data_IF_811651497598
#
_entry.id   IF_811651497598
#
_cell.length_a   1.000
_cell.length_b   1.000
_cell.length_c   1.000
_cell.angle_alpha   90.00
_cell.angle_beta   90.00
_cell.angle_gamma   90.00
#
_symmetry.space_group_name_H-M   'P 1'
#
loop_
_entity.id
_entity.type
_entity.pdbx_description
1 polymer ?
#
# COMPACT_ATOMS: atom_id res chain seq x y z
N UNK A 1 -0.73 -10.04 -19.83
CA UNK A 1 -1.56 -9.95 -19.11
C UNK A 1 -0.91 -8.38 -17.65
N UNK A 2 -1.50 -7.65 -17.56
CA UNK A 2 -1.66 -6.69 -16.81
C UNK A 2 -2.32 -7.58 -15.02
N UNK A 3 -0.86 -6.70 -14.42
CA UNK A 3 -0.98 -7.31 -12.70
C UNK A 3 -1.09 -5.97 -11.81
N UNK A 4 -1.47 -5.90 -11.04
CA UNK A 4 -2.27 -4.49 -10.28
C UNK A 4 -1.84 -5.26 -8.29
N UNK A 5 -0.69 -4.11 -8.47
CA UNK A 5 -0.32 -4.72 -7.37
C UNK A 5 -1.26 -3.86 -5.86
N UNK A 6 -1.85 -4.10 -5.08
CA UNK A 6 -2.61 -3.02 -3.80
C UNK A 6 -1.92 -3.46 -2.63
N UNK A 7 -0.90 -2.97 -2.00
CA UNK A 7 -0.09 -3.14 -0.82
C UNK A 7 -0.76 -1.78 -0.11
N UNK A 8 -1.34 -2.55 1.38
CA UNK A 8 -2.09 -2.30 1.93
C UNK A 8 -1.14 -2.46 3.37
N UNK A 9 -1.11 -2.12 4.71
CA UNK A 9 -0.36 -1.94 5.94
C UNK A 9 -0.59 -0.30 6.60
N UNK A 10 -0.30 -0.87 8.06
CA UNK A 10 -0.20 0.19 8.70
C UNK A 10 0.76 1.27 8.67
N UNK A 11 0.63 2.20 9.23
CA UNK A 11 2.20 3.38 8.90
C UNK A 11 3.28 2.75 9.78
N UNK A 12 3.89 2.96 8.74
CA UNK A 12 5.85 2.50 9.36
C UNK A 12 5.86 1.37 9.34
N UNK A 13 4.91 0.17 8.30
CA UNK A 13 5.27 -1.06 8.15
C UNK A 13 6.15 -1.00 7.10
N UNK A 14 6.74 -0.39 6.31
CA UNK A 14 7.32 -0.26 5.02
C UNK A 14 6.85 -0.66 3.47
N UNK A 15 5.22 0.11 3.49
CA UNK A 15 5.02 -0.21 2.42
C UNK A 15 5.08 0.89 1.00
N UNK A 16 6.08 2.22 1.50
CA UNK A 16 6.48 2.65 0.13
C UNK A 16 7.85 1.96 -0.39
N UNK A 17 8.68 1.74 0.99
CA UNK A 17 9.84 1.07 0.35
C UNK A 17 9.99 -0.21 0.01
N UNK A 18 9.08 -1.34 0.24
CA UNK A 18 8.28 -2.09 -0.18
C UNK A 18 8.12 -2.52 -2.05
N UNK A 19 7.13 -1.63 -1.78
CA UNK A 19 6.51 -0.99 -3.25
C UNK A 19 7.93 -0.25 -4.21
N UNK A 20 8.27 0.29 -3.55
CA UNK A 20 10.00 0.75 -4.56
C UNK A 20 10.77 -0.25 -4.99
N UNK A 21 11.08 -1.47 -4.25
CA UNK A 21 11.48 -2.44 -4.17
C UNK A 21 11.21 -2.99 -5.28
N UNK A 22 9.92 -3.76 -5.27
CA UNK A 22 8.73 -4.46 -6.19
C UNK A 22 9.41 -3.67 -7.46
N UNK A 23 9.26 -2.47 -7.66
CA UNK A 23 9.14 -1.91 -8.80
C UNK A 23 10.26 -1.98 -9.35
N UNK A 24 11.55 -2.10 -8.92
CA UNK A 24 12.71 -2.00 -9.74
C UNK A 24 13.36 -4.02 -9.92
N UNK A 25 12.22 -4.37 -9.59
CA UNK A 25 12.00 -6.16 -9.80
C UNK A 25 11.47 -6.67 -10.78
N UNK A 26 10.59 -5.35 -11.07
CA UNK A 26 9.73 -5.72 -12.62
C UNK A 26 9.99 -4.96 -13.50
N UNK A 27 9.98 -5.81 -15.21
CA UNK A 27 10.36 -4.68 -15.99
C UNK A 27 8.86 -3.97 -15.95
N UNK A 28 9.02 -3.48 -16.96
CA UNK A 28 7.47 -2.13 -17.79
C UNK A 28 6.67 -2.25 -16.36
N UNK A 29 7.32 -1.63 -15.11
CA UNK A 29 6.27 -1.35 -13.68
C UNK A 29 6.34 -0.06 -13.33
N UNK A 30 5.47 0.59 -12.80
CA UNK A 30 4.76 1.85 -12.45
C UNK A 30 4.09 1.49 -10.86
N UNK A 31 4.91 2.44 -10.12
CA UNK A 31 4.37 2.98 -8.36
C UNK A 31 3.87 4.14 -8.17
N UNK A 32 2.29 3.94 -7.64
CA UNK A 32 1.72 5.27 -7.15
C UNK A 32 1.73 4.91 -5.38
N UNK A 33 2.43 5.89 -4.46
CA UNK A 33 1.62 6.23 -3.15
C UNK A 33 0.75 6.89 -3.33
N UNK A 34 -0.29 6.22 -2.53
CA UNK A 34 -1.64 6.51 -2.42
C UNK A 34 -1.73 8.43 -1.50
N UNK A 35 -0.88 8.44 -0.73
CA UNK A 35 -0.51 9.80 0.15
C UNK A 35 -0.38 10.69 -0.73
N UNK A 36 -0.05 10.48 -1.71
CA UNK A 36 0.63 11.53 -2.89
C UNK A 36 -0.55 12.29 -3.46
N UNK A 37 -1.81 11.50 -4.01
CA UNK A 37 -3.36 11.73 -3.48
C UNK A 37 -3.55 12.86 -2.57
N UNK A 38 -3.39 13.01 -1.32
CA UNK A 38 -3.77 13.32 -0.57
C UNK A 38 -2.40 14.78 0.45
N UNK A 39 -1.61 14.84 -0.29
CA UNK A 39 -0.54 15.96 -0.32
C UNK A 39 -1.11 17.53 0.22
N UNK A 40 -2.11 17.99 0.88
CA UNK A 40 -2.77 19.23 0.88
C UNK A 40 -2.53 19.58 2.69
N UNK A 41 -2.14 21.00 2.38
CA UNK A 41 -2.51 21.57 3.58
C UNK A 41 -3.78 22.82 3.82
N UNK A 42 -4.15 23.61 5.60
CA UNK A 42 -4.27 21.94 6.46
C UNK A 42 -4.17 20.95 5.67
N UNK A 43 -4.04 19.70 6.42
CA UNK A 43 -4.44 17.93 6.29
C UNK A 43 -5.60 18.01 6.88
N UNK A 44 -6.94 17.90 5.94
CA UNK A 44 -8.81 17.09 6.23
C UNK A 44 -8.70 15.80 5.73
N UNK A 45 -9.56 15.54 6.69
CA UNK A 45 -10.02 14.27 6.06
C UNK A 45 -11.71 14.65 6.65
N UNK A 46 -12.46 14.51 5.67
CA UNK A 46 -13.80 14.74 5.33
C UNK A 46 -14.30 13.33 3.93
N UNK A 47 -15.53 13.46 4.37
CA UNK A 47 -15.91 12.42 3.29
C UNK A 47 -15.79 12.86 1.78
N UNK A 48 -15.54 13.99 1.48
CA UNK A 48 -15.38 14.81 0.14
C UNK A 48 -14.03 14.36 0.03
N UNK A 49 -13.18 15.16 1.15
CA UNK A 49 -11.43 14.66 0.79
C UNK A 49 -11.30 13.06 0.45
N UNK A 50 -11.88 12.39 1.19
CA UNK A 50 -12.22 10.79 1.43
C UNK A 50 -12.16 10.48 -0.48
N UNK A 51 -13.53 10.83 -0.67
CA UNK A 51 -14.05 10.60 -2.27
C UNK A 51 -12.57 11.32 -3.19
N UNK A 52 -12.15 12.50 -3.28
CA UNK A 52 -11.20 13.10 -3.83
C UNK A 52 -10.56 12.22 -4.02
N UNK A 53 -9.60 11.53 -3.26
CA UNK A 53 -8.20 10.82 -3.00
C UNK A 53 -8.58 9.39 -3.56
N UNK A 54 -9.35 8.91 -2.93
CA UNK A 54 -10.13 7.94 -3.90
C UNK A 54 -9.96 7.85 -5.12
N UNK A 55 -10.83 8.67 -5.63
CA UNK A 55 -10.55 9.02 -6.84
C UNK A 55 -9.79 8.96 -8.21
N UNK A 56 -8.84 10.17 -7.27
CA UNK A 56 -7.53 10.63 -8.16
C UNK A 56 -6.49 9.20 -8.26
N UNK A 57 -6.94 8.76 -6.90
CA UNK A 57 -5.90 7.29 -6.54
C UNK A 57 -6.84 6.45 -8.34
N UNK A 58 -8.13 6.09 -8.32
CA UNK A 58 -8.33 5.34 -9.44
C UNK A 58 -8.40 5.78 -10.56
N UNK A 59 -8.57 6.90 -11.00
CA UNK A 59 -8.38 7.79 -12.07
C UNK A 59 -6.69 7.69 -12.46
N UNK A 60 -5.55 7.43 -11.12
CA UNK A 60 -4.15 7.09 -11.92
C UNK A 60 -3.98 5.22 -12.60
N UNK A 61 -4.64 4.90 -11.33
CA UNK A 61 -4.58 3.43 -11.67
C UNK A 61 -5.22 3.25 -12.73
N UNK A 62 -6.55 3.48 -13.63
CA UNK A 62 -6.66 3.49 -14.99
C UNK A 62 -5.60 3.83 -15.85
N UNK A 63 -5.39 4.66 -16.00
CA UNK A 63 -4.46 5.21 -16.63
C UNK A 63 -3.23 4.31 -16.94
N UNK A 64 -2.86 4.25 -16.06
CA UNK A 64 -1.90 3.21 -16.07
C UNK A 64 -1.78 1.87 -16.38
N UNK A 65 -2.98 1.52 -16.35
CA UNK A 65 -3.53 0.10 -16.51
C UNK A 65 -3.77 0.18 -18.25
N UNK A 66 -4.12 1.10 -18.56
CA UNK A 66 -4.53 1.63 -20.12
C UNK A 66 -2.88 1.99 -20.98
N UNK A 67 -1.97 2.14 -20.55
CA UNK A 67 -1.19 2.44 -20.93
C UNK A 67 0.49 1.38 -21.10
N UNK A 68 0.55 0.66 -22.45
CA UNK A 68 0.87 0.21 -23.49
C UNK A 68 2.17 -0.37 -22.79
N UNK A 69 3.01 0.77 -21.91
CA UNK A 69 4.42 0.50 -21.32
C UNK A 69 4.43 -0.12 -19.73
N UNK A 70 3.57 -0.09 -19.30
CA UNK A 70 3.24 -0.64 -18.45
C UNK A 70 2.43 -1.88 -18.09
N UNK A 71 3.15 -3.20 -17.89
CA UNK A 71 2.86 -4.65 -17.42
C UNK A 71 2.48 -4.73 -15.68
N UNK A 72 2.87 -3.94 -15.14
CA UNK A 72 2.82 -4.26 -13.49
C UNK A 72 2.48 -2.69 -12.92
N UNK A 73 1.22 -2.32 -11.95
CA UNK A 73 0.91 -1.31 -11.55
C UNK A 73 0.82 -1.95 -9.84
N UNK A 74 1.37 -0.90 -9.35
CA UNK A 74 1.93 -1.00 -7.83
C UNK A 74 1.42 0.25 -7.07
N UNK A 75 0.11 0.38 -6.45
CA UNK A 75 -0.25 1.05 -5.21
C UNK A 75 -0.01 0.83 -3.77
N UNK A 76 0.54 1.54 -3.23
CA UNK A 76 0.66 1.51 -1.97
C UNK A 76 0.09 2.24 -1.21
N UNK A 77 -0.71 2.10 -0.23
CA UNK A 77 -2.10 3.10 0.38
C UNK A 77 -2.33 2.15 1.55
N UNK A 78 -3.07 3.09 2.47
CA UNK A 78 -3.63 2.86 3.90
C UNK A 78 -4.13 1.28 3.79
N UNK A 79 -5.22 1.08 3.16
CA UNK A 79 -6.07 -0.10 2.67
C UNK A 79 -6.42 -0.95 3.78
N UNK A 80 -7.46 -0.04 4.70
CA UNK A 80 -7.25 -0.75 6.47
C UNK A 80 -8.44 -1.33 6.55
N UNK A 81 -9.70 -1.21 5.64
CA UNK A 81 -10.84 -1.89 5.66
C UNK A 81 -10.95 -2.63 4.36
N UNK A 82 -11.62 -3.33 4.24
CA UNK A 82 -12.54 -4.23 3.33
C UNK A 82 -13.36 -3.58 1.89
N UNK A 83 -14.02 -2.63 2.58
CA UNK A 83 -15.32 -1.12 1.90
C UNK A 83 -13.78 -0.34 1.19
N UNK A 84 -13.34 -0.06 1.84
CA UNK A 84 -11.65 0.90 0.75
C UNK A 84 -11.60 -0.09 -0.26
N UNK A 85 -11.29 -1.37 -0.10
CA UNK A 85 -10.56 -1.81 -1.21
C UNK A 85 -11.77 -2.29 -2.37
N UNK A 86 -12.73 -2.72 -1.75
CA UNK A 86 -13.84 -2.80 -2.66
C UNK A 86 -14.40 -1.42 -3.82
N UNK A 87 -14.29 -0.65 -2.14
CA UNK A 87 -14.66 0.62 -3.64
C UNK A 87 -13.31 1.64 -4.26
N UNK A 88 -12.47 0.92 -3.99
CA UNK A 88 -11.34 1.20 -5.12
C UNK A 88 -11.36 0.96 -6.19
N UNK A 89 -11.64 -0.82 -6.00
CA UNK A 89 -11.37 -1.61 -7.41
C UNK A 89 -12.90 -1.35 -7.97
N UNK A 90 -14.65 -0.87 -7.04
CA UNK A 90 -15.29 -0.43 -8.36
C UNK A 90 -15.41 0.47 -9.23
N UNK A 91 -14.25 1.20 -9.32
CA UNK A 91 -13.59 2.56 -9.97
C UNK A 91 -12.59 2.13 -10.63
N UNK A 92 -12.05 1.22 -10.63
CA UNK A 92 -10.71 0.52 -11.19
C UNK A 92 -11.47 0.07 -12.13
N UNK A 93 -10.82 0.27 -13.79
CA UNK A 93 -10.84 -1.34 -14.60
C UNK A 93 -10.13 -2.06 -14.93
N UNK A 94 -10.39 -3.13 -14.26
CA UNK A 94 -9.86 -4.49 -13.79
C UNK A 94 -9.76 -5.66 -15.45
N UNK A 95 -9.98 -5.51 -15.98
CA UNK A 95 -10.90 -6.45 -17.04
C UNK A 95 -9.41 -6.99 -17.60
N UNK A 96 -9.00 -7.72 -17.55
CA UNK A 96 -7.83 -8.41 -18.38
C UNK A 96 -6.91 -8.37 -17.05
N UNK A 97 -6.94 -7.88 -15.99
CA UNK A 97 -5.72 -7.86 -15.43
C UNK A 97 -6.00 -8.74 -13.88
N UNK A 98 -4.74 -9.44 -13.59
CA UNK A 98 -4.78 -9.79 -12.50
C UNK A 98 -4.85 -9.25 -10.98
N UNK A 99 -5.52 -8.87 -10.24
CA UNK A 99 -5.34 -8.01 -8.59
C UNK A 99 -5.01 -8.89 -8.01
N UNK A 100 -4.07 -8.53 -7.19
CA UNK A 100 -3.06 -8.81 -6.21
C UNK A 100 -3.10 -7.88 -4.94
N UNK A 101 -4.34 -8.19 -3.98
CA UNK A 101 -4.40 -7.52 -2.87
C UNK A 101 -3.30 -8.09 -1.49
N UNK A 102 -2.46 -7.05 -1.26
CA UNK A 102 -1.85 -7.95 -0.25
C UNK A 102 -1.86 -6.98 1.01
N UNK A 103 -1.51 -7.39 2.02
CA UNK A 103 -1.45 -7.00 3.39
C UNK A 103 0.11 -6.67 4.14
N UNK A 104 1.00 -5.86 4.33
CA UNK A 104 2.18 -5.71 4.93
C UNK A 104 1.19 -5.68 6.42
N UNK A 105 2.07 -6.77 7.38
CA UNK A 105 2.11 -6.61 8.77
C UNK A 105 3.34 -6.60 9.27
N UNK A 106 3.08 -6.40 11.04
CA UNK A 106 4.73 -7.19 11.27
C UNK A 106 3.99 -7.50 13.00
N UNK A 107 4.93 -7.52 13.68
CA UNK A 107 4.39 -7.95 15.55
C UNK A 107 4.87 -6.35 15.76
N UNK A 108 4.03 -5.96 16.56
CA UNK A 108 3.47 -4.38 17.47
C UNK A 108 4.96 -4.20 18.06
N UNK A 109 5.99 -4.86 18.38
CA UNK A 109 6.89 -4.36 18.88
C UNK A 109 7.73 -3.53 17.66
N UNK A 110 7.58 -4.44 16.48
CA UNK A 110 8.76 -3.95 15.25
C UNK A 110 8.56 -3.24 14.95
N UNK A 111 7.06 -2.57 15.23
CA UNK A 111 6.38 -1.43 14.27
C UNK A 111 6.51 -0.58 15.20
N UNK A 112 6.64 -0.36 16.64
CA UNK A 112 6.80 0.81 17.72
C UNK A 112 7.62 1.32 17.37
N UNK A 113 8.86 0.25 16.98
CA UNK A 113 10.50 0.82 17.27
C UNK A 113 10.90 1.28 15.59
N UNK A 114 10.25 0.77 14.63
CA UNK A 114 10.62 1.32 13.52
C UNK A 114 10.01 3.04 13.34
N UNK A 115 8.46 3.10 13.64
CA UNK A 115 8.05 4.57 14.19
C UNK A 115 8.89 5.16 14.85
N UNK A 116 8.91 5.03 16.30
CA UNK A 116 10.34 5.31 17.00
C UNK A 116 11.05 6.01 16.79
N UNK A 117 11.72 5.86 15.73
CA UNK A 117 13.03 5.72 15.20
C UNK A 117 12.75 6.69 13.77
N UNK A 118 11.47 7.19 13.21
CA UNK A 118 11.16 8.34 12.78
C UNK A 118 10.62 9.24 13.57
N UNK A 119 9.85 9.20 14.77
CA UNK A 119 9.87 10.12 15.97
C UNK A 119 11.39 10.98 16.13
N UNK A 120 11.88 10.08 16.63
CA UNK A 120 13.34 10.38 16.63
C UNK A 120 14.14 11.50 15.78
N UNK A 121 14.24 11.29 14.36
CA UNK A 121 13.90 11.80 13.33
C UNK A 121 13.29 13.06 12.89
N UNK A 122 12.61 13.04 14.04
CA UNK A 122 11.71 14.24 13.50
C UNK A 122 10.49 14.52 11.88
N UNK A 123 11.04 12.89 12.12
CA UNK A 123 9.86 12.41 10.72
C UNK A 123 8.41 12.28 11.04
N UNK A 124 7.77 11.94 12.34
CA UNK A 124 6.61 11.71 12.60
C UNK A 124 6.25 12.74 14.00
N UNK A 125 5.09 13.07 14.59
CA UNK A 125 4.93 13.41 15.68
C UNK A 125 4.81 12.22 16.56
N UNK A 126 4.77 12.29 18.15
CA UNK A 126 5.02 11.80 19.39
C UNK A 126 3.80 10.73 19.43
N UNK A 127 2.99 10.89 18.54
CA UNK A 127 1.27 10.25 19.08
C UNK A 127 0.98 9.09 17.89
N UNK A 128 2.30 9.35 16.94
CA UNK A 128 2.45 8.31 15.51
C UNK A 128 2.46 6.50 15.85
N UNK A 129 3.58 6.13 16.96
CA UNK A 129 2.89 4.98 17.21
C UNK A 129 1.57 4.16 17.67
N UNK A 130 0.75 4.88 18.98
CA UNK A 130 -0.23 4.37 19.11
C UNK A 130 -1.05 4.11 18.02
N UNK A 131 -1.40 5.31 17.21
CA UNK A 131 -2.37 5.65 15.90
C UNK A 131 -2.04 4.24 14.81
N UNK A 132 -0.36 4.20 15.03
CA UNK A 132 -0.30 2.68 14.06
C UNK A 132 -0.61 1.19 14.57
N UNK A 133 -0.41 1.17 15.94
CA UNK A 133 -0.71 0.33 16.74
C UNK A 133 -2.33 -0.02 16.62
N UNK A 134 -3.02 0.74 16.56
CA UNK A 134 -4.53 0.52 16.60
C UNK A 134 -4.77 0.11 15.50
N UNK A 135 -4.13 0.60 14.56
CA UNK A 135 -4.91 0.04 12.56
C UNK A 135 -4.31 -1.91 12.61
N UNK A 136 -3.28 -1.94 13.39
CA UNK A 136 -2.32 -3.49 12.90
C UNK A 136 -3.61 -4.22 12.88
N UNK A 137 -4.21 -4.98 13.99
CA UNK A 137 -5.32 -5.66 14.14
C UNK A 137 -6.49 -5.57 12.66
N UNK A 138 -6.56 -5.01 12.52
CA UNK A 138 -7.61 -4.52 11.25
C UNK A 138 -7.27 -4.76 9.73
N UNK A 139 -5.77 -5.24 9.40
CA UNK A 139 -5.19 -5.95 8.42
C UNK A 139 -5.25 -7.23 8.45
N UNK A 140 -5.36 -8.00 9.66
CA UNK A 140 -5.64 -9.69 9.61
C UNK A 140 -6.39 -9.78 9.15
N UNK A 141 -7.56 -8.88 9.26
CA UNK A 141 -8.97 -9.47 8.84
C UNK A 141 -9.30 -9.42 7.26
N UNK A 142 -8.76 -8.59 6.35
CA UNK A 142 -8.72 -8.37 5.42
C UNK A 142 -9.15 -9.43 4.40
N UNK A 143 -9.78 -9.34 3.56
CA UNK A 143 -9.56 -10.67 2.69
C UNK A 143 -8.35 -10.41 1.83
N UNK A 144 -7.00 -10.56 1.54
CA UNK A 144 -5.61 -10.05 1.33
C UNK A 144 -4.75 -11.20 1.58
N UNK A 145 -3.52 -11.36 0.63
CA UNK A 145 -2.21 -11.85 1.08
C UNK A 145 -1.59 -11.43 2.14
N UNK A 146 -1.43 -12.07 3.46
CA UNK A 146 -0.62 -11.36 4.20
C UNK A 146 0.66 -11.67 4.22
N UNK A 147 1.83 -10.75 4.57
CA UNK A 147 3.15 -10.82 4.10
C UNK A 147 3.19 -10.13 5.60
N UNK A 148 4.05 -11.24 6.58
CA UNK A 148 4.93 -10.52 7.78
C UNK A 148 6.50 -10.10 7.46
N UNK A 149 6.67 -8.77 7.58
CA UNK A 149 7.72 -7.93 7.64
C UNK A 149 8.41 -7.65 8.45
N UNK A 150 7.97 -8.49 9.77
CA UNK A 150 9.07 -8.57 10.76
C UNK A 150 10.61 -8.37 10.93
N UNK A 151 10.84 -9.46 10.30
CA UNK A 151 12.18 -10.11 9.98
C UNK A 151 13.01 -9.64 8.62
N UNK A 152 12.11 -9.09 7.73
CA UNK A 152 12.41 -8.77 6.50
C UNK A 152 12.74 -7.01 5.82
N UNK A 153 13.91 -7.04 5.17
CA UNK A 153 14.43 -5.90 4.71
C UNK A 153 12.90 -5.87 3.34
N UNK A 154 13.16 -4.05 2.85
CA UNK A 154 12.25 -3.83 1.68
C UNK A 154 12.20 -4.54 0.52
N UNK A 155 13.65 -4.67 0.32
CA UNK A 155 13.95 -6.18 -0.81
C UNK A 155 13.24 -7.21 -0.66
N UNK A 156 13.58 -7.94 0.65
CA UNK A 156 13.49 -8.99 1.18
C UNK A 156 11.61 -9.58 0.86
N UNK A 157 10.60 -8.32 1.52
CA UNK A 157 9.37 -8.26 1.13
C UNK A 157 9.00 -8.07 -0.26
N UNK A 158 9.61 -7.42 -0.78
CA UNK A 158 9.60 -7.51 -2.69
C UNK A 158 9.41 -8.79 -2.92
N UNK A 159 10.51 -9.43 -3.09
CA UNK A 159 10.26 -10.98 -3.23
C UNK A 159 9.38 -11.77 -2.58
N UNK A 160 9.09 -11.67 -1.68
CA UNK A 160 8.44 -12.59 -0.87
C UNK A 160 7.25 -12.29 -1.77
N UNK A 161 6.75 -11.08 -1.87
CA UNK A 161 4.84 -10.70 -2.93
C UNK A 161 5.52 -11.44 -3.91
N UNK A 162 6.21 -11.26 -4.96
CA UNK A 162 6.66 -12.17 -6.63
C UNK A 162 6.53 -13.50 -5.77
N UNK A 163 7.21 -14.35 -4.68
CA UNK A 163 7.18 -15.48 -5.02
C UNK A 163 5.41 -16.26 -4.59
N UNK A 164 5.26 -15.52 -3.48
CA UNK A 164 3.02 -15.38 -3.31
C UNK A 164 2.47 -15.40 -4.79
N UNK A 165 2.86 -14.63 -5.43
CA UNK A 165 1.98 -14.01 -6.59
C UNK A 165 2.25 -15.14 -7.56
N UNK A 166 3.12 -16.22 -7.88
CA UNK A 166 3.27 -17.31 -8.61
C UNK A 166 2.49 -18.17 -8.13
N UNK A 167 2.25 -18.51 -7.09
CA UNK A 167 1.94 -19.86 -6.35
C UNK A 167 0.20 -19.80 -6.47
N UNK A 168 -0.46 -18.52 -6.93
CA UNK A 168 -1.91 -18.41 -7.35
C UNK A 168 -2.27 -18.31 -8.56
#
# INVERSE_FOLDING_TARGET
MKTLYLIGGPMGVGKTAAGQALKLLLDNSVFLDGDWCWDMHPFRVTEETKELVLGNIALLLNRFLRCSACDHVILAWVLHRQEILHALLEQVDTAGCVVRPISLVCRPEVLRARIGADIAAGRRDAGAAERALAYLPLYRELHTQHIDTSELTPEQTARRILERSQRT
#
